data_IF_660711935083
#
_entry.id   IF_660711935083
#
_cell.length_a   1.000
_cell.length_b   1.000
_cell.length_c   1.000
_cell.angle_alpha   90.00
_cell.angle_beta   90.00
_cell.angle_gamma   90.00
#
_symmetry.space_group_name_H-M   'P 1'
#
loop_
_entity.id
_entity.type
_entity.pdbx_description
1 polymer ?
#
# COMPACT_ATOMS: atom_id res chain seq x y z
N UNK A 1 -19.76 -8.81 -13.56
CA UNK A 1 -21.22 -8.77 -13.83
C UNK A 1 -21.93 -8.22 -12.51
N UNK A 2 -22.93 -7.47 -12.44
CA UNK A 2 -23.29 -7.35 -11.81
C UNK A 2 -25.24 -8.28 -11.47
N UNK A 3 -25.13 -9.37 -12.45
CA UNK A 3 -26.22 -10.35 -12.57
C UNK A 3 -25.47 -11.80 -11.81
N UNK A 4 -24.39 -12.18 -11.21
CA UNK A 4 -24.49 -13.21 -11.12
C UNK A 4 -25.21 -13.08 -9.20
N UNK A 5 -25.64 -14.33 -9.13
CA UNK A 5 -26.83 -14.86 -7.82
C UNK A 5 -25.52 -14.67 -7.35
N UNK A 6 -25.81 -14.29 -5.76
CA UNK A 6 -25.15 -14.61 -4.71
C UNK A 6 -25.59 -16.17 -4.36
N UNK A 7 -24.75 -17.22 -3.95
CA UNK A 7 -25.04 -18.30 -2.66
C UNK A 7 -25.41 -18.00 -1.53
N UNK A 8 -26.44 -18.70 -1.26
CA UNK A 8 -26.60 -18.75 0.11
C UNK A 8 -25.71 -18.88 1.63
N UNK A 9 -24.58 -19.44 0.99
CA UNK A 9 -23.56 -19.56 1.67
C UNK A 9 -21.69 -18.94 1.47
N UNK A 10 -20.99 -18.60 2.61
CA UNK A 10 -19.79 -17.70 2.24
C UNK A 10 -19.02 -19.01 2.12
N UNK A 11 -18.95 -19.05 0.76
CA UNK A 11 -17.33 -20.33 -0.05
C UNK A 11 -15.70 -19.60 0.50
N UNK A 12 -15.32 -18.54 0.52
CA UNK A 12 -14.13 -18.42 1.13
C UNK A 12 -14.03 -17.26 2.24
N UNK A 13 -12.95 -17.19 3.32
CA UNK A 13 -12.29 -16.74 4.15
C UNK A 13 -10.77 -15.76 3.67
N UNK A 14 -11.41 -14.34 3.86
CA UNK A 14 -10.19 -13.70 3.38
C UNK A 14 -9.45 -12.44 4.17
N UNK A 15 -8.78 -12.69 4.54
CA UNK A 15 -8.34 -11.60 5.96
C UNK A 15 -7.09 -11.39 5.16
N UNK A 16 -6.70 -9.36 4.86
CA UNK A 16 -5.65 -8.77 4.23
C UNK A 16 -5.51 -8.09 5.37
N UNK A 17 -3.90 -7.80 5.85
CA UNK A 17 -3.38 -6.97 6.45
C UNK A 17 -2.21 -6.63 6.30
N UNK A 18 -2.09 -5.05 5.39
CA UNK A 18 -1.54 -4.50 5.56
C UNK A 18 -0.34 -3.53 6.24
N UNK A 19 0.79 -4.34 6.29
CA UNK A 19 1.87 -2.86 6.74
C UNK A 19 2.57 -1.63 5.77
N UNK A 20 2.39 -0.82 6.91
CA UNK A 20 3.33 0.44 5.83
C UNK A 20 5.00 0.64 6.50
N UNK A 21 5.67 0.68 5.45
CA UNK A 21 6.97 1.15 5.86
C UNK A 21 7.48 1.83 4.82
N UNK A 22 8.92 2.12 5.08
CA UNK A 22 9.59 3.47 4.09
C UNK A 22 9.27 4.65 4.55
N UNK A 23 9.63 5.83 3.80
CA UNK A 23 9.74 7.36 3.55
C UNK A 23 8.30 7.50 3.53
N UNK A 24 7.27 8.07 3.82
CA UNK A 24 5.81 8.41 3.69
C UNK A 24 6.00 7.45 3.12
N UNK A 25 5.64 5.88 3.68
CA UNK A 25 4.51 5.06 3.41
C UNK A 25 5.26 4.53 1.95
N UNK A 26 6.42 4.65 1.53
CA UNK A 26 6.52 4.12 0.12
C UNK A 26 6.71 2.81 -0.16
N UNK A 27 6.56 1.83 0.78
CA UNK A 27 6.67 0.48 0.99
C UNK A 27 5.45 -0.21 1.55
N UNK A 28 4.71 -1.24 0.78
CA UNK A 28 3.68 -1.95 1.71
C UNK A 28 3.76 -3.19 2.07
N UNK A 29 3.83 -3.41 2.90
CA UNK A 29 3.78 -5.51 3.29
C UNK A 29 2.78 -5.71 3.23
N UNK A 30 2.12 -6.93 2.21
CA UNK A 30 0.33 -7.05 2.42
C UNK A 30 1.20 -8.68 2.91
N UNK A 31 0.23 -9.22 4.15
CA UNK A 31 -0.11 -10.21 4.78
C UNK A 31 -1.16 -10.74 4.48
N UNK A 32 -1.35 -11.95 3.77
CA UNK A 32 -3.28 -12.04 3.16
C UNK A 32 -3.14 -13.62 3.31
N UNK A 33 -4.60 -14.22 4.49
CA UNK A 33 -4.39 -16.04 4.33
C UNK A 33 -5.78 -16.00 3.49
N UNK A 34 -5.80 -16.93 2.82
CA UNK A 34 -6.98 -17.45 2.29
C UNK A 34 -7.89 -19.06 2.89
N UNK A 35 -8.52 -19.04 3.39
CA UNK A 35 -9.25 -20.30 3.47
C UNK A 35 -10.60 -20.97 2.93
N UNK A 36 -10.76 -22.08 2.81
CA UNK A 36 -12.15 -22.45 2.48
C UNK A 36 -12.64 -22.86 3.98
N UNK A 37 -13.89 -22.39 3.31
CA UNK A 37 -14.93 -22.39 4.76
C UNK A 37 -15.40 -23.73 5.31
N UNK A 38 -15.45 -24.32 6.49
CA UNK A 38 -15.69 -25.69 7.42
C UNK A 38 -16.86 -26.05 7.02
N UNK A 39 -17.61 -24.85 7.27
CA UNK A 39 -19.91 -24.95 6.72
C UNK A 39 -19.86 -25.52 5.67
N UNK A 40 -18.68 -24.95 4.64
CA UNK A 40 -18.93 -25.82 3.16
C UNK A 40 -19.14 -27.62 3.22
N UNK A 41 -19.02 -28.00 4.17
CA UNK A 41 -18.96 -29.68 4.41
C UNK A 41 -20.47 -29.80 4.48
N UNK A 42 -21.26 -29.09 4.48
CA UNK A 42 -22.01 -29.43 5.14
C UNK A 42 -23.29 -28.83 3.90
N UNK A 43 -23.36 -27.71 3.48
CA UNK A 43 -23.83 -27.14 2.22
C UNK A 43 -23.38 -27.39 0.93
N UNK A 44 -22.31 -27.68 0.57
CA UNK A 44 -21.57 -28.43 -1.06
C UNK A 44 -21.27 -30.11 -0.60
N UNK A 45 -20.87 -30.23 0.38
CA UNK A 45 -20.59 -31.67 0.75
C UNK A 45 -19.01 -31.71 0.12
N UNK A 46 -18.15 -30.34 -0.06
CA UNK A 46 -16.57 -30.28 -0.76
C UNK A 46 -15.84 -30.40 0.52
N UNK A 47 -15.03 -30.56 0.66
CA UNK A 47 -13.80 -30.95 1.46
C UNK A 47 -12.87 -29.57 0.99
N UNK A 48 -12.64 -29.16 -0.36
CA UNK A 48 -11.73 -28.27 -0.88
C UNK A 48 -12.54 -27.37 -2.12
N UNK A 49 -11.91 -26.16 -1.97
CA UNK A 49 -12.35 -25.67 -3.37
C UNK A 49 -11.66 -26.39 -4.65
N UNK A 50 -12.10 -25.76 -6.04
CA UNK A 50 -12.04 -25.56 -7.46
C UNK A 50 -10.80 -25.15 -7.22
N UNK A 51 -10.13 -24.28 -8.31
CA UNK A 51 -9.12 -23.54 -8.83
C UNK A 51 -9.95 -22.38 -8.56
N UNK A 52 -9.29 -21.23 -7.43
CA UNK A 52 -9.17 -19.88 -6.90
C UNK A 52 -8.42 -19.32 -7.40
N UNK A 53 -9.11 -18.08 -7.84
CA UNK A 53 -8.24 -16.65 -7.90
C UNK A 53 -9.04 -15.83 -6.99
N UNK A 54 -7.14 -15.25 -6.22
CA UNK A 54 -7.61 -14.25 -5.56
C UNK A 54 -7.26 -12.48 -5.87
N UNK A 55 -8.29 -11.67 -6.32
CA UNK A 55 -7.78 -10.04 -7.06
C UNK A 55 -7.07 -9.56 -5.77
N UNK A 56 -6.71 -8.62 -5.68
CA UNK A 56 -5.98 -7.88 -4.45
C UNK A 56 -5.78 -6.96 -4.99
N UNK A 57 -6.75 -5.69 -4.72
CA UNK A 57 -6.49 -4.09 -5.11
C UNK A 57 -5.00 -3.63 -4.22
N UNK A 58 -4.58 -2.69 -4.82
CA UNK A 58 -3.75 -1.94 -4.24
C UNK A 58 -3.54 -0.26 -4.87
N UNK A 59 -3.18 0.34 -4.06
CA UNK A 59 -3.26 1.79 -4.17
C UNK A 59 -2.09 2.36 -5.83
N UNK A 60 -3.16 3.27 -5.93
CA UNK A 60 -2.60 3.86 -7.16
C UNK A 60 -1.69 4.56 -7.41
N UNK A 61 -0.20 3.91 -8.12
CA UNK A 61 1.06 4.45 -7.72
C UNK A 61 2.01 3.49 -7.70
N UNK A 62 1.61 2.57 -6.44
CA UNK A 62 2.12 1.76 -6.10
C UNK A 62 1.98 -0.20 -7.52
N UNK A 63 3.25 -0.58 -7.02
CA UNK A 63 3.48 -1.99 -8.00
C UNK A 63 4.21 -3.07 -7.59
N UNK A 64 3.70 -4.25 -7.55
CA UNK A 64 4.85 -5.46 -6.86
C UNK A 64 5.86 -5.55 -8.26
N UNK A 65 7.31 -5.96 -8.03
CA UNK A 65 8.42 -6.32 -9.28
C UNK A 65 7.94 -7.71 -9.37
N UNK A 66 7.66 -7.87 -10.65
CA UNK A 66 7.74 -9.19 -11.50
C UNK A 66 8.48 -9.98 -11.44
N UNK A 67 9.84 -9.81 -10.72
CA UNK A 67 10.36 -10.44 -10.40
C UNK A 67 10.36 -11.74 -9.19
N UNK A 68 9.79 -10.74 -8.08
CA UNK A 68 9.39 -11.11 -6.57
C UNK A 68 7.71 -12.28 -6.95
N UNK A 69 6.99 -12.04 -7.57
CA UNK A 69 6.22 -13.29 -8.36
C UNK A 69 6.42 -14.37 -8.52
N UNK A 70 7.62 -14.02 -9.78
CA UNK A 70 8.29 -14.94 -10.66
C UNK A 70 8.84 -16.15 -9.35
N UNK A 71 9.72 -15.76 -8.17
CA UNK A 71 10.25 -16.53 -6.97
C UNK A 71 9.25 -16.76 -6.53
N UNK A 72 8.23 -16.41 -6.09
CA UNK A 72 6.81 -16.20 -5.22
C UNK A 72 6.54 -18.06 -5.64
N UNK A 73 6.10 -17.66 -7.16
CA UNK A 73 5.79 -18.97 -7.77
C UNK A 73 6.96 -20.49 -7.74
N UNK A 74 8.13 -19.99 -8.10
CA UNK A 74 8.76 -21.02 -8.21
C UNK A 74 9.65 -21.43 -7.17
N UNK A 75 9.76 -20.88 -5.90
CA UNK A 75 10.55 -21.50 -4.30
C UNK A 75 9.84 -22.48 -3.92
N UNK A 76 8.12 -22.41 -4.71
CA UNK A 76 6.71 -23.30 -3.88
C UNK A 76 6.79 -23.16 -2.60
N UNK A 77 6.96 -22.38 -2.21
CA UNK A 77 6.64 -22.00 -0.53
C UNK A 77 5.54 -21.83 0.10
N UNK A 78 4.66 -20.96 -1.31
CA UNK A 78 3.26 -20.94 -1.05
C UNK A 78 2.73 -21.98 -1.39
N UNK A 79 1.92 -22.74 -0.60
CA UNK A 79 0.90 -23.93 -0.86
C UNK A 79 0.10 -23.72 -2.18
N UNK A 80 -0.26 -24.45 -3.08
CA UNK A 80 -0.94 -24.84 -3.96
C UNK A 80 -1.26 -23.39 -5.24
N UNK A 81 -0.12 -22.49 -4.88
CA UNK A 81 0.37 -21.13 -5.93
C UNK A 81 0.47 -21.52 -7.09
N UNK A 82 -0.08 -21.10 -8.54
CA UNK A 82 -0.03 -21.31 -9.75
C UNK A 82 0.50 -20.31 -10.58
N UNK A 83 -0.19 -19.07 -9.97
CA UNK A 83 -0.22 -18.26 -11.08
C UNK A 83 -0.21 -16.47 -10.13
N UNK A 84 0.71 -15.51 -10.31
CA UNK A 84 0.79 -14.83 -9.66
C UNK A 84 1.07 -13.51 -10.51
N UNK A 85 -0.20 -12.41 -10.98
CA UNK A 85 0.51 -11.33 -12.03
C UNK A 85 -0.25 -9.77 -11.69
N UNK A 86 0.52 -9.33 -11.89
CA UNK A 86 0.46 -7.70 -11.63
C UNK A 86 -1.09 -7.54 -13.10
N UNK A 87 -1.99 -6.78 -12.05
CA UNK A 87 -2.90 -6.31 -13.10
C UNK A 87 -2.92 -4.43 -13.02
N UNK A 88 -3.32 -3.96 -13.76
CA UNK A 88 -4.05 -2.77 -13.43
C UNK A 88 -4.61 -2.07 -12.30
N UNK A 89 -3.66 -1.62 -11.33
CA UNK A 89 -4.64 -1.54 -10.01
C UNK A 89 -4.48 -2.43 -9.15
N UNK A 90 -4.45 -4.05 -9.67
CA UNK A 90 -4.49 -4.97 -8.23
C UNK A 90 -3.33 -5.92 -8.47
N UNK A 91 -3.62 -7.35 -8.00
CA UNK A 91 -2.77 -8.08 -8.24
C UNK A 91 -3.32 -9.58 -8.40
N UNK A 92 -3.32 -10.59 -9.16
CA UNK A 92 -3.68 -11.62 -8.86
C UNK A 92 -3.06 -13.27 -8.63
N UNK A 93 -3.36 -14.20 -7.73
CA UNK A 93 -2.89 -15.10 -7.71
C UNK A 93 -4.19 -16.01 -7.74
N UNK A 94 -3.30 -17.06 -8.24
CA UNK A 94 -3.92 -18.39 -8.84
C UNK A 94 -3.80 -19.78 -7.91
N UNK A 95 -4.55 -20.28 -7.67
CA UNK A 95 -4.06 -21.41 -6.83
C UNK A 95 -4.91 -22.26 -7.24
N UNK A 96 -4.44 -23.46 -7.20
CA UNK A 96 -5.21 -24.96 -7.46
C UNK A 96 -6.68 -25.38 -6.93
N UNK A 97 -6.33 -25.30 -5.31
CA UNK A 97 -7.16 -25.29 -4.47
C UNK A 97 -7.24 -24.91 -3.39
N UNK A 98 -8.11 -24.43 -2.83
CA UNK A 98 -8.10 -24.15 -1.34
C UNK A 98 -8.86 -25.37 -0.38
N UNK A 99 -8.35 -25.41 0.79
CA UNK A 99 -9.00 -26.57 1.99
C UNK A 99 -9.05 -25.82 2.74
N UNK A 100 -9.17 -26.58 4.26
CA UNK A 100 -9.63 -25.48 5.39
C UNK A 100 -8.46 -25.16 6.29
N UNK A 101 -6.64 -25.71 5.61
CA UNK A 101 -5.88 -25.00 5.87
C UNK A 101 -5.94 -23.52 5.59
N UNK A 102 -5.80 -22.51 6.50
CA UNK A 102 -5.33 -21.04 5.66
C UNK A 102 -4.01 -21.32 5.00
N UNK A 103 -4.26 -21.07 3.74
CA UNK A 103 -2.96 -20.45 3.32
C UNK A 103 -2.73 -18.92 3.43
N UNK A 104 -1.55 -18.77 3.67
CA UNK A 104 -0.95 -17.29 4.30
C UNK A 104 0.11 -17.08 2.94
N UNK A 105 0.50 -15.62 3.00
CA UNK A 105 1.53 -15.17 2.02
C UNK A 105 1.33 -14.28 2.25
N UNK A 106 3.06 -13.48 1.58
CA UNK A 106 3.01 -12.22 1.66
C UNK A 106 3.65 -11.28 0.42
N UNK A 107 3.85 -10.46 0.12
CA UNK A 107 4.20 -9.85 -1.13
C UNK A 107 4.47 -8.09 -0.65
N UNK A 108 5.04 -7.46 -1.30
CA UNK A 108 5.78 -6.16 -0.99
C UNK A 108 5.14 -5.25 -2.45
N UNK A 109 4.12 -4.49 -2.14
CA UNK A 109 4.29 -3.54 -3.00
C UNK A 109 4.96 -1.82 -2.73
N UNK A 110 5.71 -1.64 -3.90
CA UNK A 110 6.47 -0.47 -3.47
C UNK A 110 5.97 0.64 -4.85
N UNK A 111 5.84 2.00 -4.05
CA UNK A 111 5.75 3.41 -4.81
C UNK A 111 6.64 3.10 -6.28
N UNK A 112 6.09 3.20 -7.30
CA UNK A 112 6.47 3.54 -8.62
C UNK A 112 6.10 4.50 -9.55
N UNK A 113 4.80 5.09 -9.38
CA UNK A 113 5.11 6.85 -9.33
C UNK A 113 4.23 7.65 -8.08
N UNK A 114 4.61 8.66 -7.84
CA UNK A 114 4.03 9.51 -6.58
C UNK A 114 2.24 10.05 -7.15
N UNK A 115 1.47 8.75 -6.20
CA UNK A 115 -0.12 9.56 -6.00
C UNK A 115 -0.44 10.32 -5.04
N UNK A 116 -0.86 11.87 -5.04
CA UNK A 116 -1.54 12.28 -3.93
C UNK A 116 -3.13 11.90 -4.05
N UNK A 117 -4.43 11.92 -2.77
CA UNK A 117 -5.65 11.85 -3.11
C UNK A 117 -5.75 10.51 -3.38
N UNK A 118 -4.88 9.73 -2.38
CA UNK A 118 -4.92 8.26 -3.08
C UNK A 118 -6.62 6.94 -2.33
N UNK A 119 -7.08 6.56 -2.79
CA UNK A 119 -8.40 5.85 -2.14
C UNK A 119 -8.37 5.23 -0.86
N UNK A 120 -8.90 5.30 0.34
CA UNK A 120 -9.33 4.65 1.94
C UNK A 120 -9.50 3.25 1.83
N UNK A 121 -10.33 2.44 0.86
CA UNK A 121 -10.72 1.38 0.89
C UNK A 121 -10.12 0.72 -0.35
N UNK A 122 -10.59 -0.18 -0.09
CA UNK A 122 -9.52 -1.51 -1.19
C UNK A 122 -10.09 -2.98 -1.03
N UNK A 123 -10.50 -3.29 -2.12
CA UNK A 123 -11.39 -4.78 -2.21
C UNK A 123 -10.11 -6.11 -2.05
N UNK A 124 -10.24 -6.67 -1.78
CA UNK A 124 -10.19 -8.17 -2.23
C UNK A 124 -11.30 -9.00 -2.21
N UNK A 125 -10.72 -9.63 -3.30
CA UNK A 125 -12.37 -10.59 -3.69
C UNK A 125 -11.17 -12.30 -4.53
N UNK A 126 -11.95 -13.24 -3.53
CA UNK A 126 -11.52 -14.69 -3.79
C UNK A 126 -12.86 -14.82 -4.75
N UNK A 127 -12.95 -15.95 -5.17
CA UNK A 127 -13.41 -16.57 -6.25
C UNK A 127 -13.09 -17.79 -7.39
N UNK A 128 -13.99 -18.86 -7.32
CA UNK A 128 -13.31 -19.99 -8.15
C UNK A 128 -14.01 -19.46 -9.42
N UNK A 129 -12.11 -19.97 -10.28
CA UNK A 129 -12.30 -19.73 -11.72
C UNK A 129 -13.92 -20.42 -12.58
N UNK A 130 -14.14 -21.49 -12.07
CA UNK A 130 -14.56 -22.10 -12.88
C UNK A 130 -16.45 -22.04 -12.33
N UNK A 131 -16.51 -21.38 -11.35
CA UNK A 131 -17.67 -20.71 -10.85
C UNK A 131 -17.38 -19.73 -9.77
N UNK A 132 -17.24 -18.14 -10.73
CA UNK A 132 -17.61 -17.17 -10.26
C UNK A 132 -18.77 -16.55 -9.22
N UNK A 133 -19.38 -17.40 -9.18
CA UNK A 133 -20.64 -17.01 -8.51
C UNK A 133 -20.19 -17.08 -7.15
N UNK A 134 -19.39 -17.91 -6.57
CA UNK A 134 -18.81 -18.66 -5.54
C UNK A 134 -17.70 -17.60 -5.39
N UNK A 135 -17.83 -16.59 -4.64
CA UNK A 135 -16.95 -15.63 -4.45
C UNK A 135 -17.46 -15.19 -2.90
N UNK A 136 -15.88 -14.55 -2.37
CA UNK A 136 -16.18 -13.36 -1.31
C UNK A 136 -15.36 -11.89 -1.60
N UNK A 137 -15.97 -10.90 -1.38
CA UNK A 137 -15.28 -9.98 -1.04
C UNK A 137 -14.79 -9.43 0.47
N UNK A 138 -13.80 -9.00 0.83
CA UNK A 138 -13.00 -8.42 1.94
C UNK A 138 -12.86 -6.81 1.60
N UNK A 139 -12.66 -6.07 2.32
CA UNK A 139 -12.48 -4.96 1.85
C UNK A 139 -11.05 -4.48 3.46
N UNK A 140 -10.44 -3.82 3.21
CA UNK A 140 -9.41 -3.18 4.24
C UNK A 140 -9.04 -2.04 3.59
N UNK A 141 -8.53 -1.35 4.76
CA UNK A 141 -8.36 0.41 4.78
C UNK A 141 -6.69 0.51 4.79
N UNK A 142 -6.14 1.65 4.29
CA UNK A 142 -5.27 2.32 4.25
C UNK A 142 -5.09 4.05 4.48
N UNK A 143 -5.43 4.38 6.03
CA UNK A 143 -6.05 5.44 6.37
C UNK A 143 -4.73 6.29 6.51
N UNK A 144 -3.39 5.77 6.50
CA UNK A 144 -1.85 6.85 6.74
C UNK A 144 -1.81 7.11 5.39
N UNK A 145 -2.07 6.43 4.26
CA UNK A 145 -1.73 6.22 3.01
C UNK A 145 -2.94 7.34 2.24
N UNK A 146 -4.00 7.14 3.04
CA UNK A 146 -5.04 8.47 2.45
C UNK A 146 -4.91 9.66 3.13
N UNK A 147 -3.99 9.89 3.79
CA UNK A 147 -3.83 10.97 5.15
C UNK A 147 -2.67 12.04 3.83
N UNK A 148 -1.99 10.94 2.95
CA UNK A 148 -0.73 11.70 2.50
C UNK A 148 -1.15 13.13 1.35
N UNK A 149 -0.39 13.97 1.52
CA UNK A 149 -0.22 14.95 -0.16
C UNK A 149 0.66 14.65 -0.28
N UNK A 150 0.93 15.77 -1.88
CA UNK A 150 1.79 15.46 -2.82
C UNK A 150 3.01 16.16 -2.63
N UNK A 151 2.80 17.05 -1.46
CA UNK A 151 4.14 17.34 -1.04
C UNK A 151 5.25 16.23 -0.46
N UNK A 152 4.85 15.35 0.19
CA UNK A 152 4.77 14.65 1.74
C UNK A 152 5.31 13.19 0.15
N UNK A 153 4.29 12.86 -0.72
CA UNK A 153 5.05 11.68 -1.77
C UNK A 153 5.90 11.71 -2.46
N UNK A 154 5.85 13.59 -3.79
CA UNK A 154 6.76 14.00 -4.00
C UNK A 154 8.22 14.52 -3.51
N UNK A 155 8.34 14.41 -2.34
CA UNK A 155 9.27 15.41 -1.29
C UNK A 155 9.83 16.48 -1.48
N UNK A 156 8.73 17.29 -2.60
CA UNK A 156 9.63 18.77 -2.85
C UNK A 156 9.24 19.70 -1.71
N UNK A 157 10.27 20.44 -1.92
CA UNK A 157 10.92 21.29 -1.25
C UNK A 157 10.35 22.67 -1.12
N UNK A 158 9.73 22.94 -2.54
CA UNK A 158 8.49 23.90 -2.82
C UNK A 158 7.41 23.52 -2.04
N UNK A 159 6.97 23.22 -1.79
CA UNK A 159 5.48 23.29 -0.34
C UNK A 159 5.40 24.04 0.94
N UNK A 160 4.55 25.05 0.97
CA UNK A 160 4.79 25.95 1.84
C UNK A 160 4.86 25.84 3.06
N UNK A 161 4.31 24.72 3.23
CA UNK A 161 3.97 23.82 4.78
C UNK A 161 4.62 22.71 5.18
N UNK A 162 5.53 22.50 4.51
CA UNK A 162 6.57 20.81 4.97
C UNK A 162 7.87 21.51 6.01
N UNK A 163 7.62 21.15 7.24
CA UNK A 163 9.18 21.54 7.78
C UNK A 163 10.32 20.57 7.33
N UNK A 164 10.37 19.40 6.98
CA UNK A 164 11.06 18.50 6.87
C UNK A 164 11.76 18.27 5.20
N UNK A 165 11.02 19.27 4.44
CA UNK A 165 11.71 19.49 2.80
C UNK A 165 12.16 20.80 3.18
N UNK A 166 11.98 21.87 3.42
CA UNK A 166 11.99 23.03 3.55
C UNK A 166 13.30 23.39 4.50
N UNK A 167 14.54 23.07 4.91
CA UNK A 167 15.21 23.69 5.65
C UNK A 167 15.59 25.20 5.54
N UNK A 168 15.19 25.85 4.06
CA UNK A 168 15.28 27.03 3.67
C UNK A 168 14.72 28.15 5.22
N UNK A 169 13.51 27.40 5.58
CA UNK A 169 13.28 28.46 6.72
C UNK A 169 14.24 28.45 7.74
N UNK A 170 14.40 27.59 8.26
CA UNK A 170 15.84 27.70 9.38
C UNK A 170 17.21 28.32 8.66
N UNK A 171 17.47 28.86 7.59
CA UNK A 171 18.58 29.14 6.86
C UNK A 171 18.45 30.45 6.96
N UNK A 172 17.02 31.06 6.58
CA UNK A 172 16.21 32.35 6.11
C UNK A 172 16.55 33.52 7.76
N UNK A 173 15.82 32.60 8.62
CA UNK A 173 15.84 33.55 9.83
C UNK A 173 17.07 33.08 10.78
N UNK A 174 18.35 32.50 10.48
CA UNK A 174 19.98 32.82 10.41
C UNK A 174 20.30 33.49 9.62
N UNK A 175 20.50 34.13 8.58
CA UNK A 175 20.73 34.86 7.89
C UNK A 175 20.40 36.63 8.01
N UNK A 176 18.71 36.54 8.31
CA UNK A 176 18.26 37.92 8.93
C UNK A 176 18.87 38.21 10.44
N UNK A 177 19.35 37.33 10.93
CA UNK A 177 20.34 37.49 12.74
C UNK A 177 21.84 38.12 11.93
N UNK A 178 22.26 37.05 11.47
CA UNK A 178 23.67 37.60 11.08
C UNK A 178 23.44 38.92 10.40
N UNK A 179 22.95 39.30 9.21
CA UNK A 179 22.87 40.92 8.75
C UNK A 179 22.53 42.07 10.21
N UNK A 180 20.89 41.48 10.79
CA UNK A 180 21.44 42.51 11.66
C UNK A 180 22.51 42.77 12.86
N UNK A 181 22.67 41.56 13.22
CA UNK A 181 24.20 41.60 14.19
C UNK A 181 25.39 42.68 13.15
N UNK A 182 25.22 42.35 12.02
CA UNK A 182 26.07 43.20 11.26
C UNK A 182 26.12 44.84 11.36
N UNK A 183 24.31 44.95 10.67
CA UNK A 183 24.32 45.82 10.73
C UNK A 183 24.79 46.93 12.08
N UNK A 184 24.35 46.55 13.33
CA UNK A 184 24.33 46.92 14.61
C UNK A 184 25.96 47.40 14.91
N UNK A 185 27.09 46.28 14.39
CA UNK A 185 28.34 46.44 14.37
C UNK A 185 28.85 47.48 13.73
N UNK A 186 28.39 47.49 12.70
CA UNK A 186 28.71 49.01 11.71
C UNK A 186 28.07 50.53 12.06
N UNK A 187 26.85 50.44 12.43
CA UNK A 187 26.73 51.77 13.35
C UNK A 187 27.14 52.09 14.30
N UNK A 188 27.77 50.96 15.52
CA UNK A 188 28.49 51.41 17.21
C UNK A 188 29.82 51.23 15.93
N UNK A 189 30.81 50.92 15.11
CA UNK A 189 31.55 51.63 15.17
C UNK A 189 31.85 52.80 13.86
N UNK A 190 30.30 53.29 13.59
CA UNK A 190 30.80 54.60 13.11
C UNK A 190 30.43 55.77 13.64
N UNK A 191 29.27 55.63 14.85
CA UNK A 191 29.57 56.19 15.83
C UNK A 191 30.56 56.72 16.56
N UNK A 192 31.89 55.35 17.05
CA UNK A 192 32.83 55.51 17.40
C UNK A 192 33.88 56.07 16.79
N UNK A 193 33.69 56.33 15.40
CA UNK A 193 34.57 57.40 14.57
C UNK A 193 34.26 58.75 14.01
N UNK A 194 33.00 59.21 14.67
CA UNK A 194 32.75 60.23 14.28
C UNK A 194 32.86 61.17 15.52
N UNK A 195 33.19 60.75 16.98
CA UNK A 195 33.22 61.19 18.42
C UNK A 195 34.57 61.05 18.37
N UNK A 196 35.54 61.03 17.91
CA UNK A 196 36.79 61.19 17.67
C UNK A 196 37.38 61.68 16.51
#
# INVERSE_FOLDING_TARGET
>A
DPRVRRPSYVPFSVDVQPWLSGRNFSTIDYHVCLSWRSENVNVLKASRSGTVVIEIQIPTGYRVEEKDLKIMIHNRNTRNLREAENWPGQINFGFEYIDFNPICFQFQAKRWIPVANISRYYEARAYEWFEPANMNRSIYTLRNLFALDICEVCGSYQCPYCPYYSPATVFIQSIALLICILFVTLYKHLDLVLFH
#
